data_IF_810944762839
#
_entry.id   IF_810944762839
#
_cell.length_a   1.000
_cell.length_b   1.000
_cell.length_c   1.000
_cell.angle_alpha   90.00
_cell.angle_beta   90.00
_cell.angle_gamma   90.00
#
_symmetry.space_group_name_H-M   'P 1'
#
loop_
_entity.id
_entity.type
_entity.pdbx_description
1 polymer ?
#
# COMPACT_ATOMS: atom_id res chain seq x y z
N UNK A 1 0.81 19.91 -5.76
CA UNK A 1 0.17 19.24 -4.50
C UNK A 1 0.09 18.08 -4.59
N UNK A 2 -0.51 17.54 -5.70
CA UNK A 2 -0.52 15.87 -6.08
C UNK A 2 0.49 15.20 -6.18
N UNK A 3 1.69 15.67 -7.01
CA UNK A 3 2.93 14.98 -7.01
C UNK A 3 3.51 14.41 -5.00
N UNK A 4 3.40 15.24 -4.32
CA UNK A 4 4.16 14.93 -3.10
C UNK A 4 3.34 13.63 -2.40
N UNK A 5 2.10 13.98 -2.72
CA UNK A 5 1.03 12.85 -1.94
C UNK A 5 1.29 11.83 -2.36
N UNK A 6 1.45 11.72 -3.86
CA UNK A 6 1.54 10.07 -4.63
C UNK A 6 3.59 9.90 -4.20
N UNK A 7 4.44 10.89 -3.99
CA UNK A 7 5.96 10.22 -3.82
C UNK A 7 5.50 9.55 -1.83
N UNK A 8 5.15 10.21 -1.22
CA UNK A 8 4.78 9.48 0.17
C UNK A 8 3.72 8.41 0.22
N UNK A 9 2.81 8.26 -0.60
CA UNK A 9 1.63 7.28 -0.67
C UNK A 9 2.66 5.96 -1.58
N UNK A 10 3.47 6.48 -2.41
CA UNK A 10 4.64 5.31 -2.99
C UNK A 10 5.58 4.79 -2.16
N UNK A 11 6.19 5.36 -0.97
CA UNK A 11 7.48 5.54 -0.25
C UNK A 11 6.64 4.62 0.79
N UNK A 12 5.38 4.52 1.28
CA UNK A 12 4.39 4.03 2.70
C UNK A 12 3.91 2.79 1.71
N UNK A 13 3.73 2.61 0.23
CA UNK A 13 3.36 1.15 -0.20
C UNK A 13 4.68 0.56 -0.52
N UNK A 14 5.71 1.20 -0.43
CA UNK A 14 6.85 -0.27 -1.04
C UNK A 14 7.27 -0.32 0.54
N UNK A 15 7.40 0.01 1.44
CA UNK A 15 7.76 -0.07 2.96
C UNK A 15 6.68 -1.55 3.63
N UNK A 16 5.84 -1.78 2.76
CA UNK A 16 5.18 -3.52 2.82
C UNK A 16 5.19 -4.21 3.19
N UNK A 17 6.12 -4.87 2.08
CA UNK A 17 7.21 -5.72 2.06
C UNK A 17 7.14 -6.18 0.33
N UNK A 18 7.84 -7.23 -0.13
CA UNK A 18 8.15 -7.46 -1.32
C UNK A 18 7.97 -8.72 -1.90
N UNK A 19 7.64 -9.56 -3.36
CA UNK A 19 7.76 -10.79 -3.77
C UNK A 19 8.62 -11.19 -4.10
N UNK A 20 9.88 -11.81 -3.41
CA UNK A 20 10.88 -12.36 -3.70
C UNK A 20 11.32 -13.69 -4.88
N UNK A 21 10.42 -13.49 -5.29
CA UNK A 21 9.74 -14.62 -6.70
C UNK A 21 9.35 -15.94 -6.52
N UNK A 22 9.34 -16.49 -4.95
CA UNK A 22 8.54 -17.25 -3.98
C UNK A 22 7.22 -17.07 -3.37
N UNK A 23 7.59 -16.47 -2.89
CA UNK A 23 6.70 -16.09 -1.49
C UNK A 23 6.81 -14.49 -0.79
N UNK A 24 5.72 -13.86 -1.10
CA UNK A 24 5.74 -12.09 -0.18
C UNK A 24 6.11 -12.23 0.87
N UNK A 25 7.47 -11.67 1.55
CA UNK A 25 7.73 -11.25 2.45
C UNK A 25 7.87 -9.74 2.61
N UNK A 26 6.90 -10.08 4.26
CA UNK A 26 6.66 -8.40 4.64
C UNK A 26 7.70 -7.71 5.16
N UNK A 27 7.64 -6.48 5.41
CA UNK A 27 8.74 -5.74 6.17
C UNK A 27 8.74 -5.65 7.58
N UNK A 28 9.93 -5.25 8.26
CA UNK A 28 9.30 -5.09 9.86
C UNK A 28 8.27 -4.47 10.13
N UNK A 29 8.11 -3.07 9.84
CA UNK A 29 7.21 -1.92 9.66
C UNK A 29 5.85 -2.55 9.12
N UNK A 30 5.69 -3.34 8.16
CA UNK A 30 4.31 -3.78 7.32
C UNK A 30 3.30 -3.06 8.35
N UNK A 31 3.17 -3.23 9.92
CA UNK A 31 1.61 -3.50 10.36
C UNK A 31 1.38 -2.09 10.50
N UNK A 32 3.11 -1.36 10.25
CA UNK A 32 2.67 0.49 10.95
C UNK A 32 2.26 0.86 9.59
N UNK A 33 2.75 0.53 8.17
CA UNK A 33 2.07 0.41 6.86
C UNK A 33 0.70 0.25 6.83
N UNK A 34 0.46 -0.65 7.53
CA UNK A 34 -1.39 -1.22 7.16
C UNK A 34 -2.04 -0.10 8.16
N UNK A 35 -1.34 0.61 9.44
CA UNK A 35 -2.54 1.41 9.98
C UNK A 35 -2.16 2.99 9.29
N UNK A 36 -1.46 2.93 8.48
CA UNK A 36 -0.95 4.45 7.95
C UNK A 36 -1.79 4.48 6.63
N UNK A 37 -1.74 3.30 5.86
CA UNK A 37 -3.11 3.10 4.49
C UNK A 37 -4.32 3.66 5.14
N UNK A 38 -4.56 2.87 6.54
CA UNK A 38 -6.00 2.91 7.10
C UNK A 38 -6.41 4.16 7.14
N UNK A 39 -5.43 5.06 7.81
CA UNK A 39 -5.34 6.43 8.30
C UNK A 39 -5.38 7.37 6.80
N UNK A 40 -4.97 7.03 5.97
CA UNK A 40 -4.70 7.69 4.60
C UNK A 40 -6.47 7.47 4.20
N UNK A 41 -6.72 6.36 3.53
CA UNK A 41 -7.98 6.19 3.58
C UNK A 41 -9.10 6.50 4.02
N UNK A 42 -9.12 6.52 5.70
CA UNK A 42 -10.26 7.48 6.09
C UNK A 42 -10.12 8.74 6.00
N UNK A 43 -9.48 9.55 5.64
CA UNK A 43 -9.44 11.03 5.00
C UNK A 43 -9.44 10.97 3.86
N UNK A 44 -9.44 10.33 2.76
CA UNK A 44 -9.62 10.49 1.79
C UNK A 44 -10.72 11.38 1.56
N UNK A 45 -10.48 11.80 0.22
CA UNK A 45 -11.60 12.95 -0.12
C UNK A 45 -12.68 12.57 -0.98
N UNK A 46 -13.72 13.85 -1.35
CA UNK A 46 -13.96 13.34 -2.68
C UNK A 46 -13.27 13.30 -3.94
N UNK A 47 -11.96 13.78 -4.26
CA UNK A 47 -11.42 13.46 -5.18
C UNK A 47 -10.53 12.14 -5.16
N UNK A 48 -10.81 11.34 -4.17
CA UNK A 48 -10.43 9.71 -3.89
C UNK A 48 -9.18 9.37 -4.44
N UNK A 49 -8.26 10.17 -4.24
CA UNK A 49 -6.74 10.59 -4.97
C UNK A 49 -6.30 8.75 -3.95
N UNK A 50 -6.18 8.94 -2.89
CA UNK A 50 -5.63 7.70 -2.33
C UNK A 50 -5.98 6.46 -2.84
N UNK A 51 -7.50 6.14 -2.99
CA UNK A 51 -7.60 4.72 -3.38
C UNK A 51 -7.73 4.76 -4.86
N UNK A 52 -7.87 5.61 -5.73
CA UNK A 52 -7.31 5.73 -7.19
C UNK A 52 -5.88 5.09 -7.30
N UNK A 53 -4.87 5.71 -6.39
CA UNK A 53 -3.50 5.40 -6.77
C UNK A 53 -3.19 4.26 -5.96
N UNK A 54 -3.69 3.10 -4.92
CA UNK A 54 -3.82 1.80 -4.38
C UNK A 54 -4.37 1.33 -5.71
N UNK A 55 -5.56 1.39 -6.37
CA UNK A 55 -6.24 0.50 -7.31
C UNK A 55 -5.36 0.81 -8.79
N UNK A 56 -4.47 2.12 -9.01
CA UNK A 56 -3.75 2.39 -10.27
C UNK A 56 -2.22 1.64 -9.93
N UNK A 57 -1.70 0.92 -8.64
CA UNK A 57 -0.53 0.74 -8.32
C UNK A 57 -0.70 -0.98 -8.59
N UNK A 58 -2.29 -1.34 -8.52
CA UNK A 58 -2.75 -2.54 -8.23
C UNK A 58 -2.28 -3.20 -6.91
N UNK A 59 -1.97 -2.62 -5.74
CA UNK A 59 -1.76 -2.38 -4.33
C UNK A 59 -2.56 -3.47 -3.30
N UNK A 60 -3.53 -3.89 -3.88
CA UNK A 60 -4.58 -4.49 -3.66
C UNK A 60 -4.31 -6.13 -3.80
N UNK A 61 -3.80 -5.79 -5.42
CA UNK A 61 -3.81 -7.43 -6.02
C UNK A 61 -2.01 -8.54 -5.48
N UNK A 62 -1.07 -7.13 -5.97
CA UNK A 62 0.25 -7.51 -5.66
C UNK A 62 0.94 -7.56 -4.29
N UNK A 63 0.04 -6.89 -2.92
CA UNK A 63 0.61 -6.75 -1.98
C UNK A 63 -0.46 -7.48 -1.22
N UNK A 64 -1.63 -6.23 -0.56
CA UNK A 64 -2.56 -7.09 0.35
C UNK A 64 -2.89 -8.24 0.19
N UNK A 65 -3.49 -8.98 -0.82
CA UNK A 65 -3.84 -10.06 -0.81
C UNK A 65 -3.10 -11.33 -0.72
N UNK A 66 -1.88 -10.80 -1.07
CA UNK A 66 -0.52 -12.10 -0.77
C UNK A 66 -0.69 -11.93 0.36
N UNK A 67 -0.36 -11.08 1.86
CA UNK A 67 -0.48 -11.30 2.74
C UNK A 67 -1.18 -12.39 3.23
N UNK A 68 -2.09 -12.74 3.02
CA UNK A 68 -3.01 -13.94 3.36
C UNK A 68 -3.06 -15.80 2.47
N UNK A 69 -2.04 -15.06 1.28
CA UNK A 69 -1.94 -16.72 0.42
C UNK A 69 -0.57 -17.02 0.83
N UNK A 70 -0.08 -16.71 1.74
CA UNK A 70 1.09 -17.47 1.73
C UNK A 70 0.49 -19.29 2.51
N UNK A 71 0.93 -19.97 1.73
CA UNK A 71 0.91 -21.66 2.68
C UNK A 71 2.60 -21.72 3.56
#
# INVERSE_FOLDING_TARGET
MTDYISAELAATCDALGYHDGATYRLDPDALDVIKDLIKYLKRDDDTHTIRRYLGQTKFLETDLIQIFFDD
#
